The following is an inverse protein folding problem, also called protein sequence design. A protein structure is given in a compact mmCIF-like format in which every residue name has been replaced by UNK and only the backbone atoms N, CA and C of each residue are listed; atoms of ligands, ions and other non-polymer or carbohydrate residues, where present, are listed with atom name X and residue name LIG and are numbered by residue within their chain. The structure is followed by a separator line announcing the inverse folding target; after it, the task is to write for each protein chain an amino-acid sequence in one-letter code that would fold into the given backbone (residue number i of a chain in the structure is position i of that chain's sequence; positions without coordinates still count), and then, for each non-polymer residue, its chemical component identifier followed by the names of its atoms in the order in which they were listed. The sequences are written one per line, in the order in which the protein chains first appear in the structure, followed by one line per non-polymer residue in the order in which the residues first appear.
data_IF_911886631299
#
_entry.id   IF_911886631299
#
_cell.length_a   1.000
_cell.length_b   1.000
_cell.length_c   1.000
_cell.angle_alpha   90.00
_cell.angle_beta   90.00
_cell.angle_gamma   90.00
#
_symmetry.space_group_name_H-M   'P 1'
#
loop_
_entity.id
_entity.type
_entity.pdbx_description
1 polymer ?
#
# COMPACT_ATOMS: atom_id res chain seq x y z
N UNK A 1 -28.12 21.45 -12.58
CA UNK A 1 -27.79 22.62 -12.54
C UNK A 1 -26.84 22.77 -11.57
N UNK A 2 -25.32 23.36 -10.75
CA UNK A 2 -25.18 23.51 -9.69
C UNK A 2 -25.17 25.42 -10.01
N UNK A 3 -25.86 26.04 -8.83
CA UNK A 3 -25.59 28.02 -9.03
C UNK A 3 -24.26 27.74 -8.53
N UNK A 4 -24.04 28.75 -9.52
CA UNK A 4 -23.07 30.12 -9.35
C UNK A 4 -22.80 29.82 -7.71
N UNK A 5 -23.40 30.00 -7.13
CA UNK A 5 -23.37 30.02 -5.21
C UNK A 5 -22.14 29.24 -4.85
N UNK A 6 -23.08 27.39 -5.59
CA UNK A 6 -22.36 26.40 -4.55
C UNK A 6 -20.78 26.40 -5.53
N UNK A 7 -20.83 27.21 -6.56
CA UNK A 7 -19.40 26.32 -7.72
C UNK A 7 -18.52 27.60 -7.01
N UNK A 8 -19.10 28.75 -6.29
CA UNK A 8 -18.07 29.82 -5.27
C UNK A 8 -17.45 29.16 -4.03
N UNK A 9 -18.94 28.47 -3.00
CA UNK A 9 -18.26 27.65 -1.71
C UNK A 9 -17.74 26.50 -1.98
N UNK A 10 -17.52 25.99 -3.36
CA UNK A 10 -16.34 24.87 -3.30
C UNK A 10 -15.19 25.55 -3.77
N UNK A 11 -15.07 26.51 -4.48
CA UNK A 11 -14.09 26.98 -4.53
C UNK A 11 -13.42 27.12 -3.56
N UNK A 12 -14.39 28.51 -2.59
CA UNK A 12 -13.85 29.09 -1.42
C UNK A 12 -13.85 28.10 -0.32
N UNK A 13 -13.81 27.05 -0.17
CA UNK A 13 -13.60 25.68 0.50
C UNK A 13 -12.04 24.95 0.24
N UNK A 14 -11.85 24.44 -0.96
CA UNK A 14 -10.98 24.50 -1.59
C UNK A 14 -9.61 25.17 -1.75
N UNK A 15 -9.71 26.63 -1.56
CA UNK A 15 -8.80 26.93 -1.08
C UNK A 15 -8.47 27.57 0.32
N UNK A 16 -9.12 26.92 0.98
CA UNK A 16 -8.84 27.48 2.40
C UNK A 16 -8.46 26.22 2.82
N UNK A 17 -8.77 24.92 2.29
CA UNK A 17 -8.34 23.64 2.51
C UNK A 17 -6.66 23.37 1.83
N UNK A 18 -6.56 24.15 0.77
CA UNK A 18 -5.46 24.13 0.60
C UNK A 18 -4.61 25.17 0.92
N UNK A 19 -4.85 25.97 1.26
CA UNK A 19 -4.13 26.87 2.94
C UNK A 19 -3.58 25.81 3.92
N UNK A 20 -4.27 25.12 4.33
CA UNK A 20 -4.17 24.26 5.70
C UNK A 20 -3.32 23.24 5.57
N UNK A 21 -2.83 22.76 4.10
CA UNK A 21 -1.60 21.63 3.97
C UNK A 21 -0.80 22.66 4.31
N UNK A 22 -0.26 23.72 3.47
CA UNK A 22 0.47 24.80 3.50
C UNK A 22 1.23 25.33 4.74
N UNK A 23 -0.09 25.49 5.67
CA UNK A 23 0.34 25.75 6.83
C UNK A 23 0.79 24.44 7.43
N UNK A 24 0.50 23.35 7.19
CA UNK A 24 1.08 22.73 8.16
C UNK A 24 2.71 22.20 7.64
N UNK A 25 2.83 21.96 6.58
CA UNK A 25 3.90 21.90 6.38
C UNK A 25 5.29 23.17 6.53
N UNK A 26 4.67 24.08 6.74
CA UNK A 26 5.52 25.49 7.76
C UNK A 26 5.79 25.26 8.97
N UNK A 27 4.20 24.70 9.25
CA UNK A 27 4.12 24.35 10.74
C UNK A 27 5.92 23.55 11.30
N UNK A 28 6.00 22.53 10.82
CA UNK A 28 6.61 21.76 10.47
C UNK A 28 8.55 22.13 10.33
N UNK A 29 8.44 23.02 9.20
CA UNK A 29 10.03 23.99 8.86
C UNK A 29 10.26 24.65 9.99
N UNK A 30 8.87 25.48 11.17
CA UNK A 30 9.76 26.34 12.28
C UNK A 30 9.86 25.51 12.95
N UNK A 31 9.64 23.80 13.59
CA UNK A 31 9.63 23.55 14.47
C UNK A 31 11.93 23.11 14.81
N UNK A 32 12.04 23.79 15.67
CA UNK A 32 12.85 22.95 16.06
C UNK A 32 13.81 22.13 15.30
N UNK A 33 15.00 22.15 14.59
CA UNK A 33 15.43 20.37 14.25
C UNK A 33 15.83 19.85 15.68
N UNK A 34 15.39 18.58 15.31
CA UNK A 34 15.98 17.57 16.56
C UNK A 34 17.50 18.06 16.45
N UNK A 35 18.33 17.57 17.35
CA UNK A 35 19.71 17.48 17.12
C UNK A 35 20.53 16.25 16.51
N UNK A 36 20.66 16.87 15.06
CA UNK A 36 21.19 15.88 14.25
C UNK A 36 21.67 14.98 15.06
N UNK A 37 21.54 13.33 15.05
CA UNK A 37 22.16 12.45 14.82
C UNK A 37 22.67 11.22 14.01
N UNK A 38 24.14 11.07 13.80
CA UNK A 38 23.92 10.00 12.92
C UNK A 38 23.57 8.24 13.02
N UNK A 39 22.96 8.12 12.11
CA UNK A 39 22.17 6.70 12.51
C UNK A 39 23.35 5.71 13.06
N UNK A 40 22.87 5.29 13.98
CA UNK A 40 23.81 3.99 14.39
C UNK A 40 24.21 2.69 14.00
N UNK A 41 24.76 2.20 14.15
CA UNK A 41 24.95 0.84 13.40
C UNK A 41 24.42 -0.65 14.46
N UNK A 42 23.76 0.02 15.42
CA UNK A 42 23.21 -1.33 16.25
C UNK A 42 21.77 -1.75 16.01
N UNK A 43 21.26 -2.57 16.54
CA UNK A 43 19.92 -3.65 16.54
C UNK A 43 19.29 -2.59 16.46
N UNK A 44 18.85 -2.01 16.97
CA UNK A 44 17.90 -0.84 17.43
C UNK A 44 17.57 -0.31 16.29
N UNK A 45 18.38 0.62 15.39
CA UNK A 45 18.53 0.78 14.20
C UNK A 45 17.87 0.23 13.17
N UNK A 46 18.53 -1.29 12.96
CA UNK A 46 18.23 -2.06 12.37
C UNK A 46 16.73 -2.45 12.41
N UNK A 47 16.08 -2.60 13.93
CA UNK A 47 14.96 -3.13 13.78
C UNK A 47 13.80 -2.04 13.47
N UNK A 48 14.37 -0.91 13.61
CA UNK A 48 13.59 0.59 13.35
C UNK A 48 13.64 0.54 11.54
N UNK A 49 14.37 0.61 10.92
CA UNK A 49 14.65 0.51 9.40
C UNK A 49 13.97 -0.69 9.14
N UNK A 50 13.76 -1.85 9.35
CA UNK A 50 13.22 -3.29 9.05
C UNK A 50 11.25 -2.90 9.07
N UNK A 51 10.89 -2.04 10.28
CA UNK A 51 9.70 -2.18 10.47
C UNK A 51 9.16 -1.19 9.94
N UNK A 52 9.91 -0.18 9.56
CA UNK A 52 9.84 1.52 9.45
C UNK A 52 10.02 1.93 7.75
N UNK A 53 9.95 2.94 7.71
CA UNK A 53 10.45 3.57 6.01
C UNK A 53 11.87 4.30 6.92
N UNK A 54 12.63 3.71 7.65
CA UNK A 54 13.48 4.41 7.61
C UNK A 54 13.47 4.93 9.41
N UNK A 55 15.51 4.81 9.49
CA UNK A 55 15.43 5.50 11.00
C UNK A 55 15.01 7.10 10.89
N UNK A 56 14.90 7.75 12.00
CA UNK A 56 14.81 8.97 12.64
C UNK A 56 15.07 8.89 13.96
N UNK A 57 15.49 10.34 14.01
CA UNK A 57 16.21 10.70 16.07
C UNK A 57 14.85 10.33 16.89
N UNK A 58 13.53 11.30 16.37
CA UNK A 58 12.26 11.07 17.00
C UNK A 58 11.83 9.27 16.85
N UNK A 59 11.90 8.55 16.14
CA UNK A 59 12.05 6.91 16.27
C UNK A 59 12.90 6.24 17.04
N UNK A 60 13.86 6.75 17.15
CA UNK A 60 15.10 6.33 17.84
C UNK A 60 14.83 6.50 19.28
N UNK A 61 14.23 7.82 19.67
CA UNK A 61 14.12 7.95 21.10
C UNK A 61 12.94 7.33 21.48
N UNK A 62 11.64 7.39 20.39
CA UNK A 62 11.23 6.39 20.95
C UNK A 62 10.96 5.01 21.19
N UNK A 63 11.95 4.48 20.58
CA UNK A 63 12.39 3.13 20.81
C UNK A 63 13.31 2.97 21.85
N UNK A 64 13.73 3.86 22.40
CA UNK A 64 14.48 3.57 23.57
C UNK A 64 13.82 3.97 25.01
N UNK A 65 13.02 4.69 24.82
CA UNK A 65 12.01 5.11 25.90
C UNK A 65 11.11 3.73 26.11
N UNK A 66 10.51 3.29 25.08
CA UNK A 66 9.48 2.13 25.45
C UNK A 66 9.92 0.88 25.74
N UNK A 67 11.78 0.43 25.15
CA UNK A 67 12.17 -0.77 24.53
C UNK A 67 11.60 -1.57 23.37
N UNK A 68 12.19 -2.74 23.16
CA UNK A 68 12.35 -3.40 21.69
C UNK A 68 10.98 -3.65 21.86
N UNK A 69 10.29 -4.25 22.97
CA UNK A 69 9.59 -5.98 23.29
C UNK A 69 8.13 -4.45 22.98
N UNK A 70 7.69 -3.85 23.67
CA UNK A 70 7.02 -2.83 24.02
C UNK A 70 6.57 -1.76 22.46
N UNK A 71 7.72 -1.55 22.33
CA UNK A 71 7.66 -0.92 20.94
C UNK A 71 7.15 -1.67 19.74
N UNK A 72 7.44 -2.72 19.77
CA UNK A 72 7.08 -3.53 18.22
C UNK A 72 5.60 -3.93 18.69
N UNK A 73 5.09 -4.24 20.17
CA UNK A 73 3.54 -4.34 20.31
C UNK A 73 3.04 -3.41 20.07
N UNK A 74 3.35 -2.08 20.42
CA UNK A 74 2.52 -0.89 20.01
C UNK A 74 2.85 -0.62 18.27
N UNK A 75 3.39 -0.96 17.65
CA UNK A 75 3.27 -0.77 16.46
C UNK A 75 2.35 -1.70 15.42
N UNK A 76 2.15 -2.92 16.23
CA UNK A 76 1.97 -4.19 15.78
C UNK A 76 0.37 -3.53 16.37
N UNK A 77 -0.20 -2.92 17.26
CA UNK A 77 -1.67 -2.45 17.48
C UNK A 77 -1.73 -1.25 16.52
N UNK A 78 -0.76 -0.02 16.29
CA UNK A 78 -0.94 0.74 15.47
C UNK A 78 -1.56 1.61 16.29
N UNK A 79 -1.11 2.07 17.68
CA UNK A 79 -1.73 2.37 18.81
C UNK A 79 -1.05 3.55 19.33
N UNK A 80 -0.14 4.64 18.33
CA UNK A 80 0.42 5.22 18.74
C UNK A 80 -0.60 6.51 18.36
N UNK A 81 -0.69 7.98 19.13
CA UNK A 81 -0.82 9.32 18.41
C UNK A 81 -0.21 9.61 17.29
N UNK A 82 -1.30 10.04 16.23
CA UNK A 82 -0.99 10.67 15.30
C UNK A 82 -0.25 12.09 14.72
N UNK A 83 0.59 12.61 14.29
CA UNK A 83 0.76 13.75 14.79
C UNK A 83 -0.10 14.56 14.11
N UNK A 84 -0.57 15.92 14.67
CA UNK A 84 -1.30 16.92 13.96
C UNK A 84 -1.69 17.09 13.22
N UNK A 85 -0.13 17.41 12.67
CA UNK A 85 -0.03 18.39 11.46
C UNK A 85 -0.09 17.20 10.42
N UNK A 86 0.17 16.03 10.64
CA UNK A 86 -0.13 14.83 9.52
C UNK A 86 -1.84 14.92 9.22
N UNK A 87 -2.33 15.06 10.46
CA UNK A 87 -3.71 14.90 9.81
C UNK A 87 -4.50 16.28 9.47
N UNK A 88 -3.77 17.21 9.76
CA UNK A 88 -4.09 18.52 8.65
C UNK A 88 -3.62 18.55 7.92
N UNK A 89 -2.50 17.90 7.31
CA UNK A 89 -2.18 17.68 5.97
C UNK A 89 -2.96 17.10 5.37
N UNK A 90 -3.43 15.92 5.54
CA UNK A 90 -4.07 14.72 5.44
C UNK A 90 -5.37 15.60 5.13
N UNK A 91 -6.03 15.98 5.59
CA UNK A 91 -7.58 16.97 5.49
C UNK A 91 -7.60 17.82 4.29
N UNK A 92 -6.14 18.46 4.33
CA UNK A 92 -5.91 19.26 2.72
C UNK A 92 -5.79 18.78 1.55
N UNK A 93 -5.81 17.11 1.05
CA UNK A 93 -6.35 16.57 0.17
C UNK A 93 -7.44 16.17 -0.04
N UNK A 94 -8.10 17.12 -0.93
CA UNK A 94 -9.47 16.83 -0.65
C UNK A 94 -10.29 15.16 -1.11
N UNK A 95 -9.56 15.05 -2.06
CA UNK A 95 -9.93 13.42 -3.05
C UNK A 95 -9.43 12.51 -1.96
N UNK A 96 -9.03 12.21 -1.26
CA UNK A 96 -9.40 11.22 -0.39
C UNK A 96 -10.31 11.23 0.42
N UNK A 97 -11.32 12.58 0.48
CA UNK A 97 -12.87 11.88 1.14
C UNK A 97 -14.00 12.05 0.30
N UNK A 98 -13.59 12.20 -1.17
CA UNK A 98 -14.57 12.73 -2.37
C UNK A 98 -15.16 10.82 -2.53
N UNK A 99 -16.46 10.98 -2.58
CA UNK A 99 -16.79 9.68 -3.57
C UNK A 99 -16.71 9.62 -5.15
N UNK A 100 -15.56 8.10 -5.03
CA UNK A 100 -15.59 8.33 -6.54
C UNK A 100 -15.94 8.75 -7.61
N UNK A 101 -17.86 9.38 -7.76
CA UNK A 101 -18.55 9.75 -8.43
C UNK A 101 -17.95 11.58 -8.65
N UNK A 102 -17.81 11.48 -7.21
CA UNK A 102 -17.17 13.38 -7.42
C UNK A 102 -15.81 13.65 -8.01
N UNK A 103 -14.82 12.27 -7.83
CA UNK A 103 -13.58 12.15 -8.28
C UNK A 103 -13.53 12.31 -9.97
N UNK A 104 -15.15 11.58 -10.72
CA UNK A 104 -15.31 11.68 -12.16
C UNK A 104 -15.25 13.11 -12.19
N UNK A 105 -15.25 13.90 -11.79
CA UNK A 105 -15.40 15.92 -11.96
C UNK A 105 -14.16 16.24 -12.25
N UNK A 106 -12.94 15.38 -11.20
CA UNK A 106 -11.44 16.02 -11.58
C UNK A 106 -10.61 15.93 -12.15
N UNK A 107 -9.79 16.21 -12.55
CA UNK A 107 -8.66 15.80 -13.38
C UNK A 107 -7.85 15.10 -13.12
N UNK A 108 -7.79 13.58 -13.82
CA UNK A 108 -7.49 12.31 -13.61
C UNK A 108 -5.91 12.63 -12.42
N UNK A 109 -5.53 13.42 -13.44
CA UNK A 109 -3.82 13.49 -12.95
C UNK A 109 -3.63 14.49 -11.48
N UNK A 110 -4.74 15.45 -10.47
CA UNK A 110 -4.79 15.56 -9.80
C UNK A 110 -5.27 14.53 -8.51
N UNK A 111 -6.21 13.68 -8.94
CA UNK A 111 -6.79 12.87 -8.09
C UNK A 111 -5.47 12.05 -7.76
N UNK A 112 -4.95 10.92 -8.67
CA UNK A 112 -3.46 10.33 -8.65
C UNK A 112 -2.54 11.25 -7.49
N UNK A 113 -2.06 12.86 -8.27
CA UNK A 113 -1.09 13.23 -7.29
C UNK A 113 -1.61 13.36 -5.92
N UNK A 114 -2.54 13.48 -5.47
CA UNK A 114 -2.79 13.85 -4.46
C UNK A 114 -2.88 12.24 -3.42
N UNK A 115 -3.35 10.95 -3.74
CA UNK A 115 -3.29 9.81 -3.41
C UNK A 115 -1.48 9.79 -3.29
N UNK A 116 -0.79 10.27 -4.37
CA UNK A 116 0.76 10.22 -4.15
C UNK A 116 1.29 11.03 -2.87
N UNK A 117 0.50 12.38 -3.10
CA UNK A 117 1.14 12.93 -1.82
C UNK A 117 1.39 12.27 -0.52
N UNK A 118 -0.68 11.55 -0.08
CA UNK A 118 -0.99 11.05 1.03
C UNK A 118 -0.04 9.99 1.48
N UNK A 119 -0.10 9.09 0.33
CA UNK A 119 0.94 8.03 0.71
C UNK A 119 2.60 8.13 1.00
N UNK A 120 2.78 9.54 0.47
CA UNK A 120 4.67 10.01 0.87
C UNK A 120 5.03 10.52 2.20
N UNK A 121 3.17 11.50 2.53
CA UNK A 121 3.38 12.43 4.00
C UNK A 121 3.10 11.15 4.77
N UNK A 122 2.25 9.85 4.82
CA UNK A 122 2.12 9.28 5.81
C UNK A 122 3.50 8.19 5.92
N UNK A 123 3.88 7.46 4.97
CA UNK A 123 5.23 7.05 5.04
C UNK A 123 6.23 7.58 5.72
N UNK A 124 6.32 9.41 5.80
CA UNK A 124 7.44 10.20 6.06
C UNK A 124 7.26 10.66 7.72
N UNK A 125 5.61 11.20 7.89
CA UNK A 125 5.33 11.14 9.27
C UNK A 125 4.60 10.48 10.22
N UNK A 126 3.71 9.73 9.88
CA UNK A 126 2.97 8.77 10.59
C UNK A 126 4.11 8.38 11.70
N UNK A 127 3.38 8.02 13.09
CA UNK A 127 4.26 7.41 14.36
C UNK A 127 3.80 5.86 14.09
N UNK A 128 2.84 5.39 13.69
CA UNK A 128 2.52 3.89 13.18
C UNK A 128 3.24 3.46 12.15
N UNK A 129 4.53 3.42 12.13
CA UNK A 129 5.01 3.18 10.98
C UNK A 129 5.09 1.60 10.36
N UNK A 130 5.27 0.74 11.23
CA UNK A 130 4.46 -0.52 10.42
C UNK A 130 3.59 -1.15 9.89
N UNK A 131 2.27 -0.23 10.48
CA UNK A 131 1.03 -0.16 9.65
C UNK A 131 1.04 0.84 8.16
N UNK A 132 2.21 1.34 7.91
CA UNK A 132 2.37 2.51 6.79
C UNK A 132 3.30 1.20 5.89
N UNK A 133 4.11 0.67 6.53
CA UNK A 133 4.52 -0.42 5.63
C UNK A 133 4.25 -1.32 5.51
N UNK A 134 3.43 -2.04 6.30
CA UNK A 134 2.23 -2.79 6.08
C UNK A 134 0.73 -2.20 4.50
N UNK A 135 0.83 -1.72 4.51
CA UNK A 135 -0.25 -0.57 3.81
C UNK A 135 0.44 -0.75 2.35
N UNK A 136 1.96 -0.32 2.17
CA UNK A 136 2.75 -0.34 0.90
C UNK A 136 2.83 -1.92 0.70
N UNK A 137 2.90 -2.45 1.64
CA UNK A 137 3.13 -4.37 1.02
C UNK A 137 1.58 -4.85 0.27
N UNK A 138 0.56 -4.44 1.06
CA UNK A 138 -0.54 -4.91 1.07
C UNK A 138 -1.35 -3.96 -0.89
N UNK A 139 -0.86 -2.97 -0.70
CA UNK A 139 -1.37 -2.09 -2.11
C UNK A 139 -0.29 -2.58 -3.00
N UNK A 140 0.77 -3.06 -2.86
CA UNK A 140 2.04 -4.13 -3.85
C UNK A 140 1.04 -5.03 -3.97
N UNK A 141 0.75 -6.13 -2.90
CA UNK A 141 0.10 -7.28 -3.01
C UNK A 141 -0.91 -7.59 -4.19
N UNK A 142 -2.13 -6.44 -3.70
CA UNK A 142 -3.18 -6.17 -4.46
C UNK A 142 -3.47 -4.80 -5.64
N UNK A 143 -2.29 -4.97 -6.56
CA UNK A 143 -1.63 -3.74 -7.25
C UNK A 143 -2.54 -3.63 -8.25
N UNK A 144 -3.00 -2.47 -8.15
CA UNK A 144 -4.45 -1.77 -9.25
C UNK A 144 -3.65 -0.60 -9.74
N UNK A 145 -3.38 -0.65 -11.12
CA UNK A 145 -3.26 0.55 -11.97
C UNK A 145 -4.12 1.54 -12.47
N UNK A 146 -3.73 2.57 -11.43
CA UNK A 146 -4.49 3.52 -11.68
C UNK A 146 -4.78 4.36 -12.79
N UNK A 147 -3.60 4.18 -13.87
CA UNK A 147 -3.96 4.33 -15.05
C UNK A 147 -4.52 3.76 -16.11
N UNK A 148 -5.38 2.70 -15.51
CA UNK A 148 -6.43 1.88 -16.57
C UNK A 148 -7.76 2.15 -16.38
N UNK A 149 -8.30 2.70 -17.58
CA UNK A 149 -9.34 3.27 -17.76
C UNK A 149 -10.00 4.17 -16.47
N UNK A 150 -10.81 3.80 -15.87
CA UNK A 150 -11.31 4.99 -14.36
C UNK A 150 -10.74 4.34 -13.14
N UNK A 151 -9.87 3.74 -13.32
CA UNK A 151 -9.38 3.08 -11.89
C UNK A 151 -8.26 3.64 -10.77
N UNK A 152 -8.31 5.44 -11.80
CA UNK A 152 -7.85 6.47 -10.60
C UNK A 152 -9.08 6.74 -9.75
N UNK A 153 -9.93 6.54 -10.03
CA UNK A 153 -11.17 7.46 -9.66
C UNK A 153 -11.78 6.32 -8.79
N UNK A 154 -11.44 5.16 -8.35
CA UNK A 154 -11.27 3.83 -7.54
C UNK A 154 -10.39 3.91 -6.37
N UNK A 155 -9.02 3.91 -6.75
CA UNK A 155 -8.19 3.60 -6.12
C UNK A 155 -7.77 4.40 -4.76
N UNK A 156 -8.09 5.78 -4.91
CA UNK A 156 -8.60 6.04 -2.98
C UNK A 156 -9.73 5.34 -2.33
N UNK A 157 -10.53 5.28 -2.86
CA UNK A 157 -11.59 4.19 -2.17
C UNK A 157 -10.99 2.94 -1.54
N UNK A 158 -10.40 2.38 -2.12
CA UNK A 158 -9.80 0.63 -2.32
C UNK A 158 -8.56 0.89 -1.16
N UNK A 159 -7.88 2.17 -1.60
CA UNK A 159 -6.87 2.29 -0.50
C UNK A 159 -7.05 2.63 1.00
N UNK A 160 -7.91 3.82 0.77
CA UNK A 160 -8.59 3.68 2.63
C UNK A 160 -9.56 2.77 2.69
N UNK A 161 -10.75 2.71 2.35
CA UNK A 161 -11.68 1.70 2.81
C UNK A 161 -11.28 0.25 3.12
N UNK A 162 -10.69 -0.15 1.74
CA UNK A 162 -9.51 -1.51 2.11
C UNK A 162 -8.80 -1.92 2.75
N UNK A 163 -7.41 -1.33 1.96
CA UNK A 163 -5.88 -1.54 2.46
C UNK A 163 -5.75 -0.97 3.83
N UNK A 164 -6.18 0.04 3.83
CA UNK A 164 -5.36 1.10 5.16
C UNK A 164 -6.50 0.21 6.08
N UNK A 165 -7.33 -0.07 6.03
CA UNK A 165 -8.65 -0.39 7.29
C UNK A 165 -8.16 -1.89 7.85
N UNK A 166 -7.73 -2.37 6.75
CA UNK A 166 -7.22 -4.23 7.17
C UNK A 166 -5.88 -4.60 7.06
N UNK A 167 -4.78 -3.33 6.77
CA UNK A 167 -3.70 -3.53 6.79
C UNK A 167 -2.94 -4.40 7.95
N UNK A 168 -3.60 -3.78 9.21
CA UNK A 168 -3.03 -5.15 10.73
C UNK A 168 -4.44 -5.44 11.51
N UNK A 169 -5.40 -5.74 10.33
CA UNK A 169 -6.43 -6.64 10.67
C UNK A 169 -6.41 -7.79 10.17
N UNK A 170 -7.54 -8.01 9.05
CA UNK A 170 -7.58 -9.62 9.00
C UNK A 170 -7.43 -10.21 7.64
N UNK A 171 -6.84 -10.65 6.51
CA UNK A 171 -6.54 -11.09 5.16
C UNK A 171 -7.62 -11.59 4.96
N UNK A 172 -7.97 -12.21 5.40
CA UNK A 172 -9.55 -12.51 4.47
C UNK A 172 -10.23 -12.06 4.46
N UNK A 173 -10.31 -10.68 5.23
CA UNK A 173 -11.62 -9.99 5.03
C UNK A 173 -10.96 -9.08 4.13
N UNK A 174 -9.94 -8.27 4.29
CA UNK A 174 -9.36 -7.63 3.42
C UNK A 174 -9.46 -8.34 1.64
N UNK A 175 -9.40 -9.83 1.34
CA UNK A 175 -9.18 -10.22 0.09
C UNK A 175 -10.37 -10.46 -0.15
N UNK A 176 -11.56 -10.39 0.75
CA UNK A 176 -12.87 -10.51 0.10
C UNK A 176 -13.56 -9.45 0.25
N UNK A 177 -13.25 -8.12 0.93
CA UNK A 177 -13.46 -6.35 0.63
C UNK A 177 -12.81 -6.56 -0.97
N UNK A 178 -11.42 -6.62 -1.21
CA UNK A 178 -10.57 -6.71 -2.33
C UNK A 178 -11.58 -7.10 -3.29
N UNK A 179 -11.81 -8.55 -3.18
CA UNK A 179 -12.37 -9.16 -4.52
C UNK A 179 -14.04 -8.63 -5.21
N UNK A 180 -14.08 -7.63 -4.52
CA UNK A 180 -15.71 -7.27 -4.73
C UNK A 180 -15.79 -5.62 -5.01
N UNK A 181 -14.02 -5.07 -5.01
CA UNK A 181 -13.90 -3.73 -5.19
C UNK A 181 -13.64 -3.26 -6.15
N UNK A 182 -14.76 -1.83 -6.80
CA UNK A 182 -14.96 -1.75 -8.11
C UNK A 182 -13.81 -1.57 -8.91
N UNK A 183 -12.62 -0.48 -8.03
CA UNK A 183 -11.49 -0.76 -8.64
C UNK A 183 -10.78 -1.53 -9.32
N UNK A 184 -10.81 -3.07 -8.45
CA UNK A 184 -10.43 -4.47 -8.99
C UNK A 184 -11.20 -5.22 -10.11
N UNK A 185 -12.21 -4.54 -9.99
CA UNK A 185 -13.03 -5.57 -11.01
C UNK A 185 -12.94 -4.59 -12.59
N UNK A 186 -12.58 -3.42 -12.55
CA UNK A 186 -12.75 -2.96 -13.48
C UNK A 186 -10.77 -2.97 -13.93
N UNK A 187 -9.96 -2.86 -13.37
CA UNK A 187 -8.58 -3.35 -13.07
C UNK A 187 -8.72 -4.70 -14.15
N UNK A 188 -8.82 -5.45 -14.01
CA UNK A 188 -8.90 -6.98 -13.81
C UNK A 188 -10.03 -7.69 -15.03
N UNK A 189 -10.78 -6.30 -15.78
CA UNK A 189 -12.12 -6.81 -16.35
C UNK A 189 -12.93 -7.76 -16.37
N UNK A 190 -13.27 -7.89 -14.78
CA UNK A 190 -14.51 -8.54 -14.41
C UNK A 190 -15.74 -8.03 -14.43
N UNK A 191 -15.66 -6.83 -14.60
CA UNK A 191 -17.04 -5.89 -14.96
C UNK A 191 -17.93 -6.16 -16.39
N UNK A 192 -16.80 -6.84 -17.10
CA UNK A 192 -16.96 -8.00 -18.29
C UNK A 192 -17.17 -9.36 -18.53
N UNK A 193 -17.30 -9.80 -17.61
CA UNK A 193 -17.68 -11.21 -17.51
C UNK A 193 -18.98 -11.27 -17.00
N UNK A 194 -19.22 -12.45 -18.03
CA UNK A 194 -20.70 -12.80 -18.24
C UNK A 194 -20.89 -14.48 -18.77
N UNK A 195 -22.31 -15.08 -18.12
CA UNK A 195 -22.68 -16.27 -18.42
C UNK A 195 -22.41 -16.22 -20.22
N UNK A 196 -21.87 -17.65 -20.69
CA UNK A 196 -21.67 -17.47 -22.13
C UNK A 196 -19.97 -17.47 -22.71
N UNK A 197 -19.52 -16.37 -21.95
CA UNK A 197 -18.13 -15.62 -22.45
C UNK A 197 -17.30 -15.40 -21.16
N UNK A 198 -16.76 -16.14 -20.26
CA UNK A 198 -16.40 -16.09 -18.93
C UNK A 198 -15.33 -15.58 -19.09
N UNK A 199 -14.78 -14.04 -18.27
CA UNK A 199 -13.80 -13.57 -18.63
C UNK A 199 -12.60 -14.15 -17.23
N UNK A 200 -11.23 -15.40 -17.71
CA UNK A 200 -10.56 -15.79 -16.91
C UNK A 200 -9.75 -14.84 -16.51
N UNK A 201 -9.31 -13.41 -16.60
CA UNK A 201 -8.77 -12.72 -16.18
C UNK A 201 -8.27 -12.55 -14.64
N UNK A 202 -9.69 -11.83 -13.91
CA UNK A 202 -9.75 -12.11 -12.95
C UNK A 202 -9.60 -13.14 -12.20
N UNK A 203 -10.26 -14.19 -12.73
CA UNK A 203 -10.22 -15.49 -11.50
C UNK A 203 -8.72 -16.00 -11.30
N UNK A 204 -7.68 -16.25 -12.66
CA UNK A 204 -6.83 -16.07 -12.62
C UNK A 204 -5.46 -15.35 -11.56
N UNK A 205 -6.08 -14.47 -11.51
CA UNK A 205 -4.79 -13.10 -10.87
C UNK A 205 -5.28 -13.54 -9.53
N UNK A 206 -7.01 -13.67 -9.13
CA UNK A 206 -6.89 -14.29 -7.57
C UNK A 206 -6.18 -15.32 -7.24
N UNK A 207 -6.23 -16.27 -8.13
CA UNK A 207 -5.48 -18.01 -7.32
C UNK A 207 -3.94 -17.53 -7.24
N UNK A 208 -3.47 -16.66 -8.77
CA UNK A 208 -2.38 -16.55 -9.08
C UNK A 208 -1.70 -15.98 -7.72
N UNK A 209 -1.73 -14.58 -7.66
CA UNK A 209 -1.29 -13.61 -7.15
C UNK A 209 -1.32 -13.06 -5.99
N UNK A 210 -3.12 -13.01 -5.71
CA UNK A 210 -3.82 -12.49 -4.52
C UNK A 210 -3.86 -13.80 -3.89
N UNK A 211 -3.92 -15.13 -3.80
CA UNK A 211 -3.77 -16.14 -2.92
C UNK A 211 -3.17 -16.99 -2.73
N UNK A 212 -3.52 -18.31 -3.68
CA UNK A 212 -2.97 -19.48 -3.39
C UNK A 212 -1.34 -19.67 -4.42
N UNK A 213 -0.96 -18.20 -5.18
CA UNK A 213 0.52 -18.50 -5.49
C UNK A 213 0.49 -19.26 -6.63
N UNK A 214 1.31 -18.90 -7.62
CA UNK A 214 1.78 -19.73 -8.80
C UNK A 214 1.49 -21.04 -8.79
N UNK A 215 2.64 -21.83 -7.88
CA UNK A 215 2.59 -23.23 -7.57
C UNK A 215 1.66 -23.75 -6.57
N UNK A 216 0.16 -22.85 -6.81
CA UNK A 216 -1.11 -23.04 -5.57
C UNK A 216 -1.84 -24.41 -5.70
N UNK A 217 -1.17 -25.20 -6.78
CA UNK A 217 -1.96 -26.70 -6.99
C UNK A 217 -3.31 -26.76 -7.99
N UNK A 218 -3.72 -25.75 -8.15
CA UNK A 218 -5.10 -25.44 -8.90
C UNK A 218 -4.83 -25.67 -10.49
N UNK A 219 -5.76 -25.55 -11.19
CA UNK A 219 -5.57 -26.13 -12.64
C UNK A 219 -6.38 -25.25 -13.41
N UNK A 220 -6.03 -24.93 -14.55
CA UNK A 220 -6.69 -24.21 -15.92
C UNK A 220 -8.06 -24.73 -15.66
N UNK A 221 -8.36 -25.74 -15.42
CA UNK A 221 -10.62 -25.65 -15.31
C UNK A 221 -10.68 -25.30 -14.04
N UNK A 222 -9.81 -25.13 -12.90
CA UNK A 222 -10.02 -24.17 -11.46
C UNK A 222 -10.57 -22.55 -11.88
N UNK A 223 -9.32 -22.42 -12.57
CA UNK A 223 -9.60 -20.64 -13.13
C UNK A 223 -10.74 -20.76 -13.80
N UNK A 224 -11.62 -21.48 -14.45
CA UNK A 224 -12.15 -21.75 -15.88
C UNK A 224 -13.78 -21.25 -15.08
N UNK A 225 -13.96 -22.53 -14.10
CA UNK A 225 -15.10 -22.35 -13.01
C UNK A 225 -14.92 -21.68 -11.87
N UNK A 226 -13.92 -21.09 -11.61
CA UNK A 226 -14.00 -19.53 -10.93
C UNK A 226 -14.47 -18.35 -11.54
N UNK A 227 -13.79 -18.41 -12.80
CA UNK A 227 -14.60 -17.21 -13.61
C UNK A 227 -16.07 -17.01 -13.72
N UNK A 228 -16.43 -18.86 -14.18
CA UNK A 228 -18.00 -19.11 -14.64
C UNK A 228 -18.47 -18.20 -12.59
N UNK A 229 -18.06 -18.46 -11.80
CA UNK A 229 -18.45 -18.27 -10.12
C UNK A 229 -18.42 -16.63 -10.38
N UNK A 230 -17.72 -15.57 -10.72
CA UNK A 230 -17.74 -14.44 -10.67
C UNK A 230 -18.41 -13.93 -11.72
N UNK A 231 -18.68 -14.40 -13.38
CA UNK A 231 -20.10 -13.68 -13.60
C UNK A 231 -21.29 -13.14 -12.81
N UNK A 232 -21.30 -11.77 -14.23
CA UNK A 232 -21.84 -11.07 -13.38
C UNK A 232 -21.94 -10.16 -12.35
N UNK A 233 -20.46 -10.14 -11.53
CA UNK A 233 -19.99 -9.64 -10.73
C UNK A 233 -19.65 -8.08 -11.42
N UNK A 234 -19.61 -6.60 -10.94
CA UNK A 234 -20.01 -5.83 -11.84
C UNK A 234 -20.23 -4.66 -11.16
N UNK A 235 -19.50 -3.39 -11.33
CA UNK A 235 -20.29 -2.45 -10.51
C UNK A 235 -21.22 -1.42 -10.67
N UNK A 236 -22.08 -0.55 -10.20
CA UNK A 236 -22.77 0.54 -10.71
C UNK A 236 -22.43 1.42 -11.81
N UNK A 237 -23.24 1.62 -13.03
CA UNK A 237 -22.91 1.99 -13.84
C UNK A 237 -22.90 4.17 -13.74
N UNK A 238 -22.44 4.49 -14.15
CA UNK A 238 -22.23 6.38 -14.32
C UNK A 238 -23.78 6.72 -14.05
N UNK A 239 -24.52 6.36 -14.22
CA UNK A 239 -26.06 6.74 -13.93
C UNK A 239 -26.59 6.42 -12.72
N UNK A 240 -26.49 5.17 -12.10
CA UNK A 240 -27.06 4.52 -10.95
C UNK A 240 -26.60 5.14 -9.91
N UNK A 241 -27.66 4.52 -9.07
CA UNK A 241 -26.86 5.11 -7.52
C UNK A 241 -26.52 4.23 -6.40
N UNK A 242 -26.27 3.75 -5.88
CA UNK A 242 -24.65 4.42 -5.70
C UNK A 242 -23.98 4.27 -7.03
N UNK A 243 -23.04 5.43 -7.59
CA UNK A 243 -22.72 5.03 -8.74
C UNK A 243 -20.83 4.53 -8.11
N UNK A 244 -20.56 3.57 -8.71
CA UNK A 244 -19.47 2.98 -8.53
C UNK A 244 -19.27 1.92 -7.11
N UNK A 245 -20.22 1.59 -6.55
CA UNK A 245 -20.33 0.25 -5.81
C UNK A 245 -20.79 -0.85 -6.25
N UNK A 246 -19.85 -1.75 -5.88
CA UNK A 246 -20.20 -3.47 -5.94
C UNK A 246 -21.51 -3.66 -6.93
N UNK A 247 -21.80 -4.44 -7.64
CA UNK A 247 -23.29 -5.03 -8.18
C UNK A 247 -23.54 -6.20 -8.33
N UNK A 248 -24.40 -7.27 -8.05
CA UNK A 248 -24.32 -8.41 -8.71
C UNK A 248 -25.76 -8.34 -9.53
N UNK A 249 -25.06 -9.13 -10.64
CA UNK A 249 -25.99 -8.78 -12.00
C UNK A 249 -26.35 -10.38 -12.26
N UNK A 250 -27.32 -10.74 -11.64
CA UNK A 250 -28.37 -12.44 -12.03
C UNK A 250 -28.22 -12.47 -13.89
N UNK A 251 -28.77 -11.30 -14.31
CA UNK A 251 -29.01 -11.64 -15.61
C UNK A 251 -27.85 -12.15 -16.64
N UNK A 252 -26.84 -11.50 -16.06
CA UNK A 252 -25.46 -12.11 -16.46
C UNK A 252 -24.81 -12.95 -15.79
N UNK A 253 -25.15 -13.95 -14.65
CA UNK A 253 -24.17 -14.73 -13.74
C UNK A 253 -24.68 -16.51 -14.07
N UNK A 254 -23.98 -17.12 -14.50
CA UNK A 254 -23.68 -18.32 -14.76
C UNK A 254 -24.56 -19.35 -13.53
N UNK A 255 -25.63 -19.60 -13.81
CA UNK A 255 -26.36 -20.81 -12.42
C UNK A 255 -26.10 -21.82 -12.45
N UNK A 256 -25.33 -22.56 -13.14
CA UNK A 256 -25.13 -23.98 -13.40
C UNK A 256 -24.35 -24.21 -12.62
N UNK A 257 -24.47 -25.55 -12.41
CA UNK A 257 -23.46 -26.22 -11.04
C UNK A 257 -21.91 -26.05 -11.47
N UNK A 258 -20.80 -25.92 -10.17
CA UNK A 258 -19.75 -25.83 -10.22
C UNK A 258 -18.75 -26.33 -9.72
N UNK A 259 -17.29 -26.82 -9.81
CA UNK A 259 -16.06 -27.16 -9.15
C UNK A 259 -14.92 -26.82 -9.14
N UNK A 260 -14.56 -26.23 -7.87
CA UNK A 260 -13.35 -24.81 -8.28
C UNK A 260 -12.25 -25.63 -7.02
N UNK A 261 -11.46 -26.12 -7.48
CA UNK A 261 -10.36 -26.32 -6.02
C UNK A 261 -10.88 -27.13 -5.32
N UNK A 262 -11.60 -28.37 -5.61
CA UNK A 262 -11.96 -28.70 -4.18
C UNK A 262 -13.46 -28.25 -3.72
N UNK A 263 -13.55 -27.05 -4.15
CA UNK A 263 -15.62 -26.60 -3.58
C UNK A 263 -16.00 -26.84 -4.51
N UNK A 264 -17.30 -27.81 -4.16
CA UNK A 264 -18.71 -28.32 -4.93
C UNK A 264 -19.40 -26.63 -4.51
N UNK A 265 -19.89 -26.34 -5.93
CA UNK A 265 -20.73 -24.82 -6.06
C UNK A 265 -21.94 -25.07 -6.41
N UNK A 266 -23.41 -25.70 -6.24
CA UNK A 266 -24.65 -26.31 -6.10
C UNK A 266 -25.36 -25.09 -7.03
N UNK A 267 -25.99 -25.12 -8.54
CA UNK A 267 -26.21 -24.68 -9.01
C UNK A 267 -27.60 -23.36 -8.32
N UNK A 268 -27.89 -22.24 -8.80
CA UNK A 268 -28.73 -21.71 -8.15
C UNK A 268 -28.37 -20.42 -7.44
N UNK A 269 -26.93 -20.57 -7.29
CA UNK A 269 -26.72 -19.82 -5.26
C UNK A 269 -26.12 -18.12 -5.77
N UNK A 270 -26.33 -17.75 -7.31
CA UNK A 270 -26.16 -16.52 -7.25
C UNK A 270 -24.63 -15.86 -6.99
N UNK A 271 -25.10 -14.76 -6.41
CA UNK A 271 -23.48 -14.11 -5.80
C UNK A 271 -23.53 -14.46 -4.73
N UNK A 272 -23.66 -15.90 -4.12
CA UNK A 272 -22.83 -16.66 -3.12
C UNK A 272 -21.84 -17.28 -3.90
N UNK A 273 -22.40 -17.92 -5.27
CA UNK A 273 -21.13 -18.83 -5.96
C UNK A 273 -19.88 -18.30 -5.66
N UNK A 274 -19.38 -16.95 -6.05
CA UNK A 274 -18.28 -16.28 -5.92
C UNK A 274 -17.55 -16.25 -4.43
N UNK A 275 -18.31 -15.78 -3.89
CA UNK A 275 -18.37 -15.70 -2.36
C UNK A 275 -17.84 -16.86 -1.47
N UNK A 276 -18.42 -18.14 -1.82
CA UNK A 276 -17.92 -18.96 -1.25
C UNK A 276 -16.65 -19.69 -1.71
N UNK A 277 -16.30 -19.30 -2.75
CA UNK A 277 -15.11 -19.84 -3.46
C UNK A 277 -13.85 -18.99 -2.78
N UNK A 278 -14.36 -17.83 -2.97
CA UNK A 278 -13.43 -16.92 -2.15
C UNK A 278 -13.05 -16.94 -0.47
N UNK A 279 -14.19 -17.59 -0.16
CA UNK A 279 -14.04 -17.71 1.29
C UNK A 279 -12.88 -19.04 1.75
N UNK A 280 -12.96 -19.98 0.67
CA UNK A 280 -12.71 -21.29 0.63
C UNK A 280 -10.96 -20.69 0.44
N UNK A 281 -10.52 -20.08 -0.40
CA UNK A 281 -9.23 -19.36 -1.11
C UNK A 281 -8.38 -18.68 -0.36
N UNK A 282 -9.26 -17.50 0.21
CA UNK A 282 -8.08 -16.84 1.56
C UNK A 282 -8.30 -17.96 2.87
N UNK A 283 -9.03 -18.78 2.98
CA UNK A 283 -8.37 -19.63 4.51
C UNK A 283 -8.10 -20.79 3.87
N UNK A 284 -7.37 -21.41 2.61
CA UNK A 284 -6.27 -22.51 2.20
C UNK A 284 -5.33 -22.48 2.43
N UNK A 285 -4.62 -23.57 3.16
CA UNK A 285 -3.05 -23.49 3.33
C UNK A 285 -2.32 -22.94 2.29
N UNK A 286 -2.54 -23.02 1.14
CA UNK A 286 -1.18 -22.57 0.51
C UNK A 286 -1.57 -20.96 0.55
N UNK A 287 -2.65 -20.27 0.78
CA UNK A 287 -2.53 -19.31 0.69
C UNK A 287 -1.72 -18.53 2.03
N UNK A 288 -1.98 -19.48 2.92
CA UNK A 288 -0.99 -19.03 3.98
C UNK A 288 0.73 -19.86 4.15
N UNK A 289 0.59 -20.30 3.13
CA UNK A 289 2.08 -20.63 2.83
C UNK A 289 2.72 -19.40 1.63
N UNK A 290 1.84 -19.24 0.51
CA UNK A 290 2.36 -18.02 -0.17
C UNK A 290 2.52 -16.55 0.57
N UNK A 291 1.36 -16.16 1.68
CA UNK A 291 1.86 -15.42 2.66
C UNK A 291 3.01 -15.06 2.89
N UNK A 292 3.03 -16.66 3.60
CA UNK A 292 4.21 -16.68 4.83
C UNK A 292 5.72 -16.03 4.20
N UNK A 293 5.69 -17.05 3.13
CA UNK A 293 7.07 -16.86 1.93
C UNK A 293 7.33 -15.19 1.67
N UNK A 294 6.12 -14.25 1.58
CA UNK A 294 5.93 -12.94 0.89
C UNK A 294 6.61 -11.92 2.12
N UNK A 295 6.00 -12.37 3.18
CA UNK A 295 6.22 -11.43 4.24
C UNK A 295 7.79 -11.86 5.22
N UNK A 296 7.88 -12.91 5.20
CA UNK A 296 9.31 -13.28 5.80
C UNK A 296 10.15 -12.63 4.99
N UNK A 297 10.47 -12.76 3.53
CA UNK A 297 11.24 -12.05 3.07
C UNK A 297 11.25 -10.51 2.52
N UNK A 298 10.33 -10.36 2.96
CA UNK A 298 9.94 -8.37 2.88
C UNK A 298 10.54 -8.00 4.36
N UNK A 299 10.05 -8.49 5.27
CA UNK A 299 11.20 -7.94 6.41
C UNK A 299 12.21 -8.09 6.83
N UNK A 300 12.48 -9.58 6.24
CA UNK A 300 13.88 -10.07 6.32
C UNK A 300 15.13 -10.04 5.49
N UNK A 301 14.52 -10.01 4.08
CA UNK A 301 15.64 -9.67 2.85
C UNK A 301 15.81 -10.84 2.57
N UNK A 302 15.15 -12.55 2.67
CA UNK A 302 15.63 -13.51 2.49
C UNK A 302 14.56 -14.65 2.76
N UNK A 303 14.22 -15.84 2.35
CA UNK A 303 13.09 -16.56 2.86
C UNK A 303 14.05 -17.65 4.25
N UNK A 304 13.47 -18.17 4.65
CA UNK A 304 13.31 -18.68 5.88
C UNK A 304 12.37 -19.72 6.27
N UNK A 305 12.93 -21.10 5.88
CA UNK A 305 11.56 -21.99 5.94
C UNK A 305 11.18 -22.68 7.51
N UNK A 306 12.10 -21.87 8.33
CA UNK A 306 11.12 -22.35 9.74
C UNK A 306 10.68 -21.32 10.22
N UNK A 307 10.65 -19.86 9.68
CA UNK A 307 10.35 -18.83 10.20
C UNK A 307 8.70 -18.95 9.38
N UNK A 308 9.21 -19.14 7.70
CA UNK A 308 7.56 -19.34 6.93
C UNK A 308 6.60 -20.36 7.89
N UNK A 309 6.99 -21.43 8.72
CA UNK A 309 6.08 -22.48 8.91
C UNK A 309 5.37 -21.88 10.07
N UNK A 310 6.35 -21.06 11.11
CA UNK A 310 5.98 -20.19 12.16
C UNK A 310 4.49 -19.56 11.81
N UNK A 311 5.10 -18.49 10.55
CA UNK A 311 3.77 -17.63 9.93
C UNK A 311 3.19 -18.56 9.87
N UNK A 312 2.86 -19.57 8.69
CA UNK A 312 1.48 -20.29 8.50
C UNK A 312 1.38 -21.08 9.74
N UNK A 313 1.74 -21.22 10.68
CA UNK A 313 1.20 -21.52 11.89
C UNK A 313 -0.02 -20.65 12.14
N UNK A 314 0.37 -19.54 12.61
CA UNK A 314 -0.08 -18.40 13.14
C UNK A 314 -1.33 -18.08 11.90
N UNK A 315 -1.10 -17.98 10.79
CA UNK A 315 -2.24 -18.12 9.93
C UNK A 315 -3.72 -18.58 10.06
N UNK A 316 -3.00 -20.40 10.06
CA UNK A 316 -4.35 -21.28 10.09
C UNK A 316 -4.83 -21.08 11.69
N UNK A 317 -4.13 -20.66 12.50
CA UNK A 317 -4.24 -20.91 13.76
C UNK A 317 -5.00 -19.37 13.86
N UNK A 318 -4.83 -18.33 14.08
CA UNK A 318 -5.89 -17.18 14.03
C UNK A 318 -6.62 -16.71 12.64
N UNK A 319 -6.82 -17.49 11.68
CA UNK A 319 -7.26 -17.74 10.61
C UNK A 319 -7.64 -16.50 9.79
N UNK A 320 -5.76 -16.09 9.57
CA UNK A 320 -5.45 -14.76 8.64
C UNK A 320 -5.43 -13.70 9.40
N UNK A 321 -5.05 -13.33 10.89
CA UNK A 321 -5.07 -12.22 11.74
C UNK A 321 -3.43 -11.71 11.13
N UNK A 322 -3.19 -10.88 10.41
CA UNK A 322 -1.93 -10.06 10.21
C UNK A 322 -1.32 -9.80 11.67
N UNK A 323 -1.57 -9.16 12.72
CA UNK A 323 -0.75 -9.22 13.48
C UNK A 323 0.07 -10.35 14.12
N UNK A 324 -0.65 -11.41 13.97
CA UNK A 324 -0.13 -12.76 14.55
C UNK A 324 0.41 -13.41 13.81
N UNK A 325 0.34 -13.07 12.29
CA UNK A 325 1.13 -13.73 11.24
C UNK A 325 2.75 -12.91 11.19
N UNK A 326 2.95 -10.88 11.79
CA UNK A 326 4.09 -10.74 11.45
C UNK A 326 4.91 -10.41 12.58
N UNK A 327 4.24 -10.90 13.57
CA UNK A 327 5.00 -10.53 15.30
C UNK A 327 5.76 -11.84 15.31
N UNK A 328 6.11 -13.20 14.78
CA UNK A 328 7.23 -13.93 14.97
C UNK A 328 8.16 -13.25 14.43
N UNK A 329 7.91 -12.61 12.80
CA UNK A 329 8.61 -12.11 11.86
C UNK A 329 9.62 -10.95 12.65
N UNK A 330 8.96 -9.79 13.31
CA UNK A 330 9.54 -8.97 13.84
C UNK A 330 10.28 -9.35 15.27
N UNK A 331 9.66 -10.18 15.66
CA UNK A 331 10.74 -11.05 16.87
C UNK A 331 11.97 -11.74 16.54
N UNK A 332 12.17 -12.73 15.51
CA UNK A 332 13.14 -13.21 14.83
C UNK A 332 14.18 -12.63 14.78
N UNK A 333 15.29 -13.43 14.96
CA UNK A 333 16.81 -13.05 15.15
C UNK A 333 16.99 -12.53 13.68
N UNK A 334 16.07 -13.27 12.17
CA UNK A 334 15.87 -12.85 11.08
C UNK A 334 16.29 -11.29 10.98
N UNK A 335 15.08 -11.24 11.47
CA UNK A 335 15.02 -9.50 11.33
C UNK A 335 16.43 -8.99 11.20
N UNK A 336 17.25 -9.22 11.85
CA UNK A 336 18.76 -8.06 12.43
C UNK A 336 19.37 -8.81 11.67
N UNK A 337 19.85 -10.36 11.54
CA UNK A 337 20.60 -11.00 10.97
C UNK A 337 20.62 -11.41 9.21
N UNK A 338 19.72 -10.98 9.04
CA UNK A 338 19.01 -11.14 7.57
C UNK A 338 19.94 -10.40 6.76
N UNK A 339 20.08 -10.72 5.27
CA UNK A 339 20.83 -9.87 4.60
C UNK A 339 20.12 -8.62 4.26
N UNK A 340 21.30 -7.41 3.64
CA UNK A 340 20.44 -6.17 3.65
C UNK A 340 19.81 -6.53 2.60
N UNK A 341 18.68 -5.26 2.70
CA UNK A 341 17.97 -5.32 2.01
C UNK A 341 17.42 -4.10 0.92
N UNK A 342 17.82 -3.86 -0.09
CA UNK A 342 18.04 -2.95 -1.28
C UNK A 342 16.50 -2.12 -0.99
N UNK A 343 16.73 -0.60 -0.69
CA UNK A 343 15.62 -0.30 -0.28
C UNK A 343 14.52 0.41 -1.86
N UNK A 344 13.57 0.04 -2.15
CA UNK A 344 13.04 0.51 -3.15
C UNK A 344 12.88 1.83 -3.30
N UNK A 345 13.03 2.77 -4.58
CA UNK A 345 12.84 4.34 -4.83
C UNK A 345 11.96 4.88 -3.90
N UNK A 346 10.65 4.08 -3.23
CA UNK A 346 9.73 4.82 -2.48
C UNK A 346 10.58 4.35 -1.03
N UNK A 347 10.86 3.73 -0.86
CA UNK A 347 11.68 3.47 0.32
C UNK A 347 12.51 4.44 1.02
N UNK A 348 13.37 4.40 -0.06
CA UNK A 348 15.26 5.30 -0.17
C UNK A 348 14.59 6.80 0.11
N UNK A 349 13.27 7.54 -0.75
CA UNK A 349 12.87 8.80 -0.63
C UNK A 349 12.38 8.97 0.86
N UNK A 350 11.77 8.16 1.20
CA UNK A 350 10.66 8.21 2.85
C UNK A 350 12.00 7.97 3.26
N UNK A 351 12.59 7.41 3.59
CA UNK A 351 14.38 7.56 4.89
C UNK A 351 14.86 8.33 4.63
N UNK A 352 15.21 9.15 3.56
CA UNK A 352 15.96 10.18 3.27
C UNK A 352 15.05 11.36 3.82
N UNK A 353 14.08 11.53 3.33
CA UNK A 353 12.97 12.37 4.08
C UNK A 353 12.74 12.45 5.77
N UNK A 354 13.10 11.01 6.35
CA UNK A 354 12.63 10.67 7.89
C UNK A 354 13.93 11.58 8.47
N UNK A 355 15.32 10.73 8.25
CA UNK A 355 16.90 11.14 8.59
C UNK A 355 17.26 12.45 8.32
N UNK A 356 16.61 13.37 7.41
CA UNK A 356 17.04 14.52 7.06
C UNK A 356 15.81 15.48 8.14
N UNK A 357 15.03 15.03 9.00
CA UNK A 357 14.11 15.70 9.64
C UNK A 357 13.21 16.63 8.30
N UNK A 358 12.91 16.41 7.17
CA UNK A 358 12.50 17.25 6.02
C UNK A 358 11.37 17.25 6.30
N UNK A 359 10.54 18.72 6.35
CA UNK A 359 8.92 19.33 6.08
C UNK A 359 8.74 19.40 4.38
N UNK A 360 7.97 18.94 4.18
CA UNK A 360 7.06 18.52 2.79
C UNK A 360 5.81 18.21 2.87
N UNK A 361 5.54 18.55 1.45
CA UNK A 361 3.84 18.31 1.29
C UNK A 361 3.43 17.10 0.69
N UNK A 362 4.64 16.08 -0.13
CA UNK A 362 4.76 14.94 -0.63
C UNK A 362 4.19 15.73 -1.71
N UNK A 363 4.11 16.44 -2.75
CA UNK A 363 3.79 17.09 -4.08
C UNK A 363 4.84 16.80 -4.93
N UNK A 364 4.22 17.10 -6.51
CA UNK A 364 4.81 16.58 -7.54
C UNK A 364 6.61 16.79 -7.96
N UNK A 365 7.05 17.42 -7.45
CA UNK A 365 8.30 17.38 -7.39
C UNK A 365 9.42 15.82 -7.06
N UNK A 366 8.24 15.43 -5.62
CA UNK A 366 9.43 14.39 -5.41
C UNK A 366 8.62 13.31 -6.19
N UNK A 367 7.47 13.44 -6.52
CA UNK A 367 6.83 12.13 -7.16
C UNK A 367 7.52 12.38 -8.74
N UNK A 368 8.11 13.26 -9.05
CA UNK A 368 8.23 13.09 -10.18
C UNK A 368 10.20 12.16 -9.97
N UNK A 369 10.73 12.48 -8.58
CA UNK A 369 11.84 11.59 -8.29
C UNK A 369 11.55 10.63 -8.42
N UNK A 370 10.44 9.74 -8.05
CA UNK A 370 9.66 8.34 -7.78
C UNK A 370 9.87 7.85 -9.04
N UNK A 371 9.09 9.00 -9.95
CA UNK A 371 8.99 8.35 -11.36
C UNK A 371 9.93 8.13 -12.69
N UNK A 372 11.75 9.40 -11.79
CA UNK A 372 12.60 8.85 -12.44
C UNK A 372 13.11 7.90 -11.87
N UNK A 373 13.41 7.56 -10.92
CA UNK A 373 13.57 6.21 -9.80
C UNK A 373 12.95 5.33 -10.34
N UNK A 374 11.60 5.13 -11.21
CA UNK A 374 11.34 3.98 -11.79
C UNK A 374 10.44 3.59 -10.87
N UNK A 375 9.78 4.11 -9.53
CA UNK A 375 8.63 3.73 -8.98
C UNK A 375 7.43 5.01 -8.63
N UNK A 376 6.83 5.42 -10.13
CA UNK A 376 5.79 5.96 -9.56
C UNK A 376 4.66 5.69 -8.70
N UNK A 377 4.23 5.82 -7.82
CA UNK A 377 3.21 5.59 -7.26
C UNK A 377 1.91 5.06 -7.95
N UNK A 378 1.23 3.48 -7.57
CA UNK A 378 -0.05 3.32 -8.55
C UNK A 378 -0.28 3.36 -10.03
N UNK A 379 1.37 3.32 -10.23
CA UNK A 379 1.47 3.62 -12.06
C UNK A 379 1.99 2.51 -12.09
N UNK A 380 2.06 1.03 -11.57
CA UNK A 380 2.39 0.21 -12.33
C UNK A 380 1.18 -1.07 -12.77
N UNK A 381 2.00 -1.19 -14.42
CA UNK A 381 0.52 -1.40 -14.52
C UNK A 381 0.36 -3.09 -14.83
N UNK A 382 0.77 -3.82 -14.50
CA UNK A 382 1.24 -5.33 -14.13
C UNK A 382 0.61 -5.64 -12.77
N UNK A 383 -0.50 -6.83 -12.91
CA UNK A 383 -1.22 -7.33 -11.21
C UNK A 383 -0.23 -7.78 -10.71
N UNK A 384 0.50 -8.35 -10.60
CA UNK A 384 1.48 -8.65 -9.38
C UNK A 384 2.60 -7.50 -8.82
N UNK A 385 2.49 -6.40 -9.34
CA UNK A 385 2.91 -4.99 -8.50
C UNK A 385 4.26 -4.76 -8.47
N UNK A 386 4.54 -3.81 -8.16
CA UNK A 386 6.28 -3.23 -8.42
C UNK A 386 7.31 -4.71 -7.38
N UNK A 387 8.68 -4.53 -8.31
CA UNK A 387 9.37 -5.61 -8.43
C UNK A 387 10.01 -5.92 -6.96
N UNK A 388 9.58 -7.19 -6.20
CA UNK A 388 10.55 -6.97 -4.79
C UNK A 388 11.78 -7.59 -5.12
N UNK A 389 12.13 -8.12 -6.07
CA UNK A 389 13.89 -8.43 -6.45
C UNK A 389 14.33 -7.03 -6.14
N UNK A 390 15.28 -7.38 -5.30
CA UNK A 390 16.50 -6.11 -5.30
C UNK A 390 17.38 -5.78 -6.38
N UNK A 391 17.84 -6.55 -7.53
CA UNK A 391 18.32 -6.58 -8.70
C UNK A 391 17.84 -5.65 -9.55
N UNK A 392 16.37 -5.87 -9.92
CA UNK A 392 15.60 -4.60 -10.82
C UNK A 392 15.60 -3.13 -9.90
N UNK A 393 16.01 -3.04 -8.84
CA UNK A 393 16.38 -1.69 -8.37
C UNK A 393 17.79 -1.61 -8.23
N UNK A 394 18.83 -2.28 -8.57
CA UNK A 394 20.38 -1.95 -8.92
C UNK A 394 20.64 -1.18 -9.76
N UNK A 395 20.12 -1.25 -11.25
CA UNK A 395 20.47 -0.74 -12.13
C UNK A 395 20.14 0.64 -12.79
N UNK A 396 19.08 1.73 -11.57
CA UNK A 396 18.63 2.89 -12.04
C UNK A 396 19.66 3.80 -11.08
N UNK A 397 20.58 3.74 -10.57
CA UNK A 397 21.39 4.45 -9.42
C UNK A 397 21.61 5.97 -10.02
N UNK A 398 21.44 6.62 -11.22
CA UNK A 398 21.75 7.75 -11.22
C UNK A 398 20.84 8.75 -10.53
N UNK A 399 19.58 8.20 -11.20
CA UNK A 399 18.35 9.27 -10.45
C UNK A 399 18.38 9.27 -9.20
N UNK A 400 19.03 7.99 -8.55
CA UNK A 400 18.50 7.78 -6.96
C UNK A 400 19.98 9.18 -6.21
N UNK A 401 21.06 9.46 -6.63
CA UNK A 401 22.05 10.38 -6.30
C UNK A 401 21.34 11.49 -6.98
N UNK A 402 20.75 12.16 -7.85
CA UNK A 402 20.07 12.91 -8.15
C UNK A 402 19.44 13.90 -7.03
N UNK A 403 18.24 12.65 -7.04
CA UNK A 403 17.11 13.00 -5.59
C UNK A 403 18.20 12.96 -4.70
N UNK A 404 18.96 12.53 -4.01
CA UNK A 404 19.93 12.53 -2.94
C UNK A 404 20.44 14.08 -2.89
N UNK A 405 21.05 14.06 -3.89
CA UNK A 405 21.86 15.49 -3.88
C UNK A 405 20.94 16.78 -4.21
N UNK A 406 19.97 16.68 -4.68
CA UNK A 406 18.91 17.74 -4.92
C UNK A 406 17.79 18.01 -3.66
N UNK A 407 17.44 17.17 -2.73
CA UNK A 407 17.12 16.81 -1.36
C UNK A 407 18.56 18.08 -0.49
N UNK A 408 19.32 17.14 -0.50
CA UNK A 408 20.79 17.69 0.67
C UNK A 408 20.75 19.18 -0.09
N UNK A 409 20.74 19.54 -1.20
CA UNK A 409 21.13 21.60 -1.39
C UNK A 409 19.50 21.96 -1.43
N UNK A 410 18.09 21.43 -1.28
CA UNK A 410 17.46 22.08 -0.80
C UNK A 410 16.49 22.64 -2.44
N UNK A 411 16.97 21.48 -3.55
CA UNK A 411 16.75 22.07 -4.75
C UNK A 411 15.02 21.66 -5.02
N UNK A 412 14.18 20.53 -3.94
CA UNK A 412 13.41 20.35 -4.72
C UNK A 412 12.11 21.37 -3.95
N UNK A 413 11.48 21.56 -5.11
CA UNK A 413 10.27 23.04 -3.87
C UNK A 413 9.11 22.19 -3.03
N UNK A 414 8.88 22.86 -1.94
CA UNK A 414 7.94 23.10 -1.04
C UNK A 414 8.53 21.47 -0.13
N UNK A 415 9.79 21.10 -0.14
CA UNK A 415 10.65 20.18 0.56
C UNK A 415 12.34 20.89 1.38
N UNK A 416 11.58 20.92 2.53
CA UNK A 416 12.70 21.68 3.52
C UNK A 416 13.60 20.58 4.28
N UNK A 417 14.66 20.39 3.86
CA UNK A 417 15.43 19.85 5.39
C UNK A 417 15.71 21.10 6.05
N UNK A 418 16.21 19.56 7.54
CA UNK A 418 16.57 20.29 8.65
C UNK A 418 17.83 20.02 9.12
N UNK A 419 18.78 19.04 7.97
CA UNK A 419 20.06 19.50 8.36
C UNK A 419 20.89 20.02 8.17
N UNK A 420 22.39 20.64 9.35
CA UNK A 420 22.97 21.62 9.19
C UNK A 420 23.93 21.89 8.25
N UNK A 421 23.75 20.88 7.81
CA UNK A 421 25.22 20.81 6.69
C UNK A 421 24.77 19.88 5.47
N UNK A 422 24.83 20.59 4.36
CA UNK A 422 24.26 20.17 2.71
C UNK A 422 24.93 19.10 2.31
N UNK A 423 26.19 19.36 2.63
CA UNK A 423 27.44 18.23 1.91
C UNK A 423 27.34 17.31 2.88
N UNK A 424 27.50 17.07 4.04
CA UNK A 424 27.44 16.04 4.88
C UNK A 424 26.28 14.85 4.85
N UNK A 425 25.00 15.56 4.56
CA UNK A 425 23.86 15.07 4.33
C UNK A 425 23.54 14.27 3.24
N UNK A 426 23.97 14.92 2.08
CA UNK A 426 24.45 14.48 0.68
C UNK A 426 25.51 13.52 0.70
N UNK A 427 26.80 13.41 1.41
CA UNK A 427 27.54 12.42 1.75
C UNK A 427 26.77 11.37 2.59
N UNK A 428 26.24 11.67 3.39
CA UNK A 428 25.53 10.27 4.24
C UNK A 428 24.65 9.27 3.49
N UNK A 429 23.52 10.03 2.48
CA UNK A 429 22.26 9.57 1.63
C UNK A 429 22.76 9.02 0.35
N UNK A 430 23.93 9.70 0.20
CA UNK A 430 24.36 9.23 -1.09
C UNK A 430 25.58 7.45 -0.70
N UNK A 431 25.29 7.58 0.20
CA UNK A 431 26.56 6.43 1.37
C UNK A 431 25.88 4.51 0.70
N UNK A 432 26.85 4.01 0.25
CA UNK A 432 25.99 3.02 -0.08
C UNK A 432 25.16 2.13 1.15
N UNK A 433 25.26 2.00 2.07
CA UNK A 433 24.79 1.93 3.70
C UNK A 433 23.64 2.49 3.73
N UNK A 434 23.30 3.73 3.08
CA UNK A 434 22.05 3.95 2.96
C UNK A 434 21.02 3.68 2.11
N UNK A 435 21.67 3.29 1.43
CA UNK A 435 20.77 2.28 0.05
C UNK A 435 19.95 0.84 0.41
N UNK A 436 20.14 0.63 1.63
CA UNK A 436 19.89 -0.49 2.18
C UNK A 436 19.17 -0.28 3.64
N UNK A 437 18.42 -1.37 4.03
CA UNK A 437 17.58 -1.25 5.20
C UNK A 437 17.93 -2.78 5.91
#
# INVERSE_FOLDING_TARGET
MISRRDALLVGASGVAVAGCGRLATEARRRKPAPEYRAKPKDRSARIIDRMSFGWSVEEADRFADLGETEYIERQLRADFDEPLELSIQLQSLDCLRMHPVELMEIPRGRVTQQLQSAAIVRATYSTNQLKERLVDFWSNHFNIYAGKVDGTFFKGNEEEAIIRKHALGNFGAMAKAMSKSPAMLVYLDNNQNFKGHPNENYARELMEIHTLGIDGGYTQKDIQELARCLTGWTMEDRFAKPKGAFRFDETRHDDGAKQVFGVRVPAGGGVKDGEMVVDHLVSHEETGKYLAKKLVKFFTGAQNAELEREVLSQFVQSKGNIPKMVRPILTSPSLIEGPPIMRRPFELLCAALRVSGAATDGGPALQNHLKKMGQPLYEWPLPDGYPVDQLSWATNLLPRWQFVYDLANGKIPNTFVKAPDAVILARQLAHPDFQYA
#
